data_IF_995677559621
#
_entry.id   IF_995677559621
#
_cell.length_a   1.000
_cell.length_b   1.000
_cell.length_c   1.000
_cell.angle_alpha   90.00
_cell.angle_beta   90.00
_cell.angle_gamma   90.00
#
_symmetry.space_group_name_H-M   'P 1'
#
loop_
_entity.id
_entity.type
_entity.pdbx_description
1 polymer ?
#
# COMPACT_ATOMS: atom_id res chain seq x y z
N UNK A 1 -8.64 -5.29 -37.88
CA UNK A 1 -8.42 -4.84 -36.37
C UNK A 1 -7.01 -4.17 -36.12
N UNK A 2 -7.15 -3.04 -35.64
CA UNK A 2 -5.98 -2.60 -35.22
C UNK A 2 -5.70 -2.91 -34.13
N UNK A 3 -4.60 -3.35 -33.53
CA UNK A 3 -4.05 -4.02 -32.32
C UNK A 3 -3.22 -2.98 -31.14
N UNK A 4 -3.42 -1.54 -31.79
CA UNK A 4 -2.03 -0.75 -31.16
C UNK A 4 -3.18 0.41 -30.73
N UNK A 5 -4.22 -0.08 -29.89
CA UNK A 5 -4.48 1.80 -29.23
C UNK A 5 -3.72 1.95 -28.84
N UNK A 6 -4.12 3.42 -28.37
CA UNK A 6 -2.92 4.46 -27.30
C UNK A 6 -3.01 4.11 -25.86
N UNK A 7 -2.16 4.10 -24.76
CA UNK A 7 -2.59 3.51 -23.74
C UNK A 7 -3.65 4.73 -23.06
N UNK A 8 -3.85 5.62 -23.25
CA UNK A 8 -5.03 6.70 -23.28
C UNK A 8 -6.31 6.06 -23.63
N UNK A 9 -6.54 5.52 -24.65
CA UNK A 9 -7.49 5.02 -25.53
C UNK A 9 -8.24 3.82 -24.53
N UNK A 10 -7.26 3.35 -24.12
CA UNK A 10 -7.52 1.59 -23.49
C UNK A 10 -7.74 2.52 -21.55
N UNK A 11 -6.59 3.07 -21.37
CA UNK A 11 -7.26 3.53 -20.15
C UNK A 11 -8.76 4.54 -19.66
N UNK A 12 -9.18 5.09 -21.00
CA UNK A 12 -10.10 6.12 -20.76
C UNK A 12 -11.41 5.34 -20.82
N UNK A 13 -11.41 4.04 -21.59
CA UNK A 13 -12.58 2.63 -21.60
C UNK A 13 -12.68 1.93 -20.33
N UNK A 14 -11.49 1.95 -19.49
CA UNK A 14 -11.55 1.06 -18.14
C UNK A 14 -12.09 1.65 -17.54
N UNK A 15 -13.11 0.94 -16.86
CA UNK A 15 -14.15 1.58 -15.22
C UNK A 15 -13.10 1.02 -14.73
N UNK A 16 -13.35 1.36 -13.41
CA UNK A 16 -12.62 1.30 -11.71
C UNK A 16 -13.01 0.08 -11.28
N UNK A 17 -13.88 -0.95 -12.07
CA UNK A 17 -14.86 -2.19 -11.68
C UNK A 17 -13.54 -3.11 -12.52
N UNK A 18 -13.31 -2.84 -13.50
CA UNK A 18 -12.37 -3.77 -14.43
C UNK A 18 -11.34 -3.68 -13.65
N UNK A 19 -10.43 -2.60 -13.23
CA UNK A 19 -9.42 -2.52 -12.71
C UNK A 19 -9.03 -3.29 -11.76
N UNK A 20 -9.90 -3.34 -10.94
CA UNK A 20 -10.18 -3.95 -9.57
C UNK A 20 -9.82 -5.55 -10.36
N UNK A 21 -11.03 -5.96 -11.05
CA UNK A 21 -11.13 -7.46 -11.37
C UNK A 21 -9.39 -7.76 -12.15
N UNK A 22 -8.79 -7.01 -12.66
CA UNK A 22 -7.31 -7.46 -13.02
C UNK A 22 -6.54 -7.42 -12.50
N UNK A 23 -6.31 -6.49 -11.30
CA UNK A 23 -5.69 -6.28 -10.06
C UNK A 23 -5.82 -7.75 -9.29
N UNK A 24 -6.99 -8.13 -8.87
CA UNK A 24 -7.79 -9.31 -8.47
C UNK A 24 -7.06 -10.71 -9.17
N UNK A 25 -7.24 -10.78 -10.28
CA UNK A 25 -6.45 -11.85 -11.54
C UNK A 25 -5.14 -11.52 -11.38
N UNK A 26 -4.86 -10.29 -10.88
CA UNK A 26 -3.11 -10.23 -11.14
C UNK A 26 -2.52 -10.98 -9.69
N UNK A 27 -3.31 -10.73 -8.24
CA UNK A 27 -3.07 -11.25 -7.35
C UNK A 27 -3.35 -12.47 -6.89
N UNK A 28 -4.01 -13.20 -7.88
CA UNK A 28 -4.52 -14.73 -7.58
C UNK A 28 -3.35 -14.93 -8.57
N UNK A 29 -2.55 -14.92 -9.99
CA UNK A 29 -1.85 -15.37 -9.97
C UNK A 29 0.03 -15.50 -9.50
N UNK A 30 -0.31 -13.46 -9.27
CA UNK A 30 1.48 -13.59 -7.98
C UNK A 30 1.27 -14.40 -7.01
N UNK A 31 0.25 -14.84 -6.63
CA UNK A 31 0.45 -16.03 -5.18
C UNK A 31 0.79 -17.32 -5.59
N UNK A 32 0.24 -17.34 -6.67
CA UNK A 32 0.31 -19.00 -7.52
C UNK A 32 1.12 -19.12 -8.07
N UNK A 33 1.92 -18.57 -8.47
CA UNK A 33 3.68 -18.00 -9.37
C UNK A 33 4.63 -18.06 -8.18
N UNK A 34 4.47 -17.35 -7.30
CA UNK A 34 5.32 -16.74 -5.68
C UNK A 34 6.18 -17.01 -5.86
N UNK A 35 6.55 -18.38 -6.31
CA UNK A 35 7.77 -19.50 -6.06
C UNK A 35 8.26 -19.74 -7.22
N UNK A 36 8.00 -19.70 -8.50
CA UNK A 36 8.40 -20.33 -9.34
C UNK A 36 9.46 -18.62 -10.19
N UNK A 37 8.81 -17.53 -10.19
CA UNK A 37 8.84 -16.13 -10.30
C UNK A 37 10.86 -15.64 -10.13
N UNK A 38 11.40 -16.48 -9.27
CA UNK A 38 12.62 -16.61 -9.18
C UNK A 38 13.70 -15.21 -10.55
N UNK A 39 13.73 -16.90 -11.70
CA UNK A 39 13.78 -16.28 -12.92
C UNK A 39 13.73 -15.17 -13.62
N UNK A 40 12.46 -14.45 -13.67
CA UNK A 40 11.63 -13.57 -14.23
C UNK A 40 12.34 -12.09 -13.41
N UNK A 41 12.16 -12.15 -12.07
CA UNK A 41 12.82 -11.02 -11.28
C UNK A 41 14.02 -10.52 -11.89
N UNK A 42 15.27 -11.35 -12.09
CA UNK A 42 16.63 -11.51 -12.50
C UNK A 42 16.56 -10.53 -13.61
N UNK A 43 15.27 -10.90 -15.24
CA UNK A 43 15.47 -10.73 -15.92
C UNK A 43 14.76 -8.79 -15.80
N UNK A 44 13.71 -8.80 -14.82
CA UNK A 44 13.78 -7.10 -14.65
C UNK A 44 14.12 -6.55 -14.04
N UNK A 45 14.97 -7.12 -12.83
CA UNK A 45 16.58 -6.13 -12.56
C UNK A 45 17.26 -5.70 -13.57
N UNK A 46 17.76 -6.90 -14.26
CA UNK A 46 18.64 -6.41 -15.54
C UNK A 46 17.96 -5.73 -16.51
N UNK A 47 17.08 -5.22 -16.79
CA UNK A 47 16.29 -4.91 -17.61
C UNK A 47 16.17 -3.39 -17.25
N UNK A 48 15.90 -3.10 -15.96
CA UNK A 48 16.05 -1.99 -15.48
C UNK A 48 17.20 -1.05 -14.76
N UNK A 49 18.09 -2.27 -14.21
CA UNK A 49 19.93 -1.74 -14.62
C UNK A 49 20.06 -1.13 -15.58
N UNK A 50 19.73 -1.86 -16.65
CA UNK A 50 20.35 -1.58 -18.46
C UNK A 50 19.43 -0.59 -18.63
N UNK A 51 18.42 -0.19 -18.11
CA UNK A 51 17.74 1.27 -17.99
C UNK A 51 18.47 2.58 -17.67
N UNK A 52 18.47 1.90 -16.61
CA UNK A 52 19.92 3.44 -15.69
C UNK A 52 20.92 3.58 -15.80
N UNK A 53 21.23 2.87 -16.62
CA UNK A 53 22.89 3.14 -17.15
C UNK A 53 23.16 3.94 -18.34
N UNK A 54 22.33 4.32 -18.91
CA UNK A 54 22.17 5.38 -19.97
C UNK A 54 21.84 6.67 -19.27
N UNK A 55 22.69 7.55 -18.71
CA UNK A 55 22.07 8.54 -18.67
C UNK A 55 23.67 9.19 -19.00
N UNK A 56 23.12 9.99 -20.29
CA UNK A 56 24.02 11.15 -20.64
C UNK A 56 23.95 12.36 -19.82
N UNK A 57 25.29 12.53 -19.35
CA UNK A 57 25.76 13.53 -18.72
C UNK A 57 24.62 14.82 -18.61
N UNK A 58 23.73 14.81 -17.88
CA UNK A 58 22.89 16.37 -17.88
C UNK A 58 23.66 17.18 -17.13
N UNK A 59 23.94 18.25 -17.43
CA UNK A 59 24.45 19.98 -16.26
C UNK A 59 24.12 19.87 -15.28
N UNK A 60 24.82 19.42 -14.23
CA UNK A 60 24.21 20.17 -12.69
C UNK A 60 23.82 21.64 -13.07
N UNK A 61 22.25 20.92 -12.80
CA UNK A 61 21.42 22.77 -12.55
C UNK A 61 21.64 22.50 -10.53
N UNK A 62 22.71 23.31 -9.74
CA UNK A 62 22.17 23.69 -8.52
C UNK A 62 20.71 24.28 -8.14
N UNK A 63 19.54 23.23 -7.73
CA UNK A 63 18.56 23.50 -7.24
C UNK A 63 18.88 23.81 -5.92
N UNK A 64 17.53 25.12 -5.67
CA UNK A 64 18.08 25.68 -4.47
C UNK A 64 16.90 24.72 -3.08
N UNK A 65 17.62 24.89 -1.88
CA UNK A 65 17.48 23.99 -1.15
C UNK A 65 15.63 24.22 -0.97
N UNK A 66 14.87 23.33 -1.51
CA UNK A 66 13.19 23.35 -1.25
C UNK A 66 13.36 22.81 0.22
N UNK A 67 12.81 23.27 0.97
CA UNK A 67 11.90 22.46 2.18
C UNK A 67 10.65 21.74 1.41
N UNK A 68 10.69 20.77 2.26
CA UNK A 68 9.67 19.83 1.49
C UNK A 68 8.05 20.69 1.69
N UNK A 69 7.30 20.72 0.35
CA UNK A 69 5.89 21.16 -0.10
C UNK A 69 5.23 20.32 1.06
N UNK A 70 4.70 20.85 2.25
CA UNK A 70 3.57 20.54 2.94
C UNK A 70 2.58 21.05 1.86
N UNK A 71 1.97 19.83 1.19
CA UNK A 71 0.75 19.75 1.18
C UNK A 71 -0.56 19.55 1.91
N UNK A 72 -1.27 21.06 1.74
CA UNK A 72 -2.31 21.45 3.03
C UNK A 72 -3.48 20.16 2.37
N UNK A 73 -3.06 19.43 3.38
CA UNK A 73 -4.03 18.02 3.83
C UNK A 73 -4.48 18.03 5.15
N UNK A 74 -4.95 18.39 5.72
CA UNK A 74 -5.81 18.45 6.72
C UNK A 74 -4.83 17.46 8.03
N UNK A 75 -3.75 18.08 8.83
CA UNK A 75 -2.94 17.71 9.82
C UNK A 75 -3.51 16.67 10.90
N UNK A 76 -5.04 16.74 11.21
CA UNK A 76 -5.89 16.12 11.97
C UNK A 76 -6.09 14.28 11.32
N UNK A 77 -5.45 14.08 9.90
CA UNK A 77 -5.81 12.95 9.49
C UNK A 77 -4.93 12.39 9.85
N UNK A 78 -3.60 13.26 9.11
CA UNK A 78 -2.12 12.21 10.18
C UNK A 78 -2.38 11.92 11.22
N UNK A 79 -2.35 12.79 12.10
CA UNK A 79 -2.11 12.39 13.45
C UNK A 79 -2.80 11.33 13.93
N UNK A 80 -4.40 11.36 13.28
CA UNK A 80 -5.38 10.60 13.87
C UNK A 80 -4.86 9.01 13.58
N UNK A 81 -4.64 9.13 11.91
CA UNK A 81 -3.93 7.40 11.67
C UNK A 81 -2.51 7.47 12.67
N UNK A 82 -1.70 7.82 13.06
CA UNK A 82 -0.55 8.27 13.73
C UNK A 82 -1.01 7.50 15.21
N UNK A 83 -2.07 8.14 15.61
CA UNK A 83 -2.73 7.40 16.89
C UNK A 83 -2.99 6.14 16.62
N UNK A 84 -3.67 5.52 15.82
CA UNK A 84 -4.20 4.42 15.20
C UNK A 84 -3.15 3.40 15.23
N UNK A 85 -2.21 3.73 14.01
CA UNK A 85 -1.13 2.96 14.43
C UNK A 85 -0.66 2.65 15.36
N UNK A 86 -0.01 3.63 16.46
CA UNK A 86 0.63 3.38 17.77
C UNK A 86 0.12 2.41 18.75
N UNK A 87 -0.95 3.02 18.42
CA UNK A 87 -1.77 1.98 19.29
C UNK A 87 -1.97 0.50 18.89
N UNK A 88 -2.35 0.26 17.42
CA UNK A 88 -2.23 -1.35 17.14
C UNK A 88 -0.93 -2.07 17.32
N UNK A 89 -0.09 -1.51 17.68
CA UNK A 89 1.56 -1.54 18.11
C UNK A 89 1.74 -2.23 19.26
N UNK A 90 1.09 -1.08 20.22
CA UNK A 90 0.80 -1.51 21.80
C UNK A 90 -0.04 -2.79 22.09
N UNK A 91 -0.78 -2.85 21.26
CA UNK A 91 -1.84 -3.91 21.52
C UNK A 91 -0.79 -5.29 20.88
N UNK A 92 -0.35 -5.40 19.69
CA UNK A 92 0.60 -6.66 19.09
C UNK A 92 1.63 -6.80 19.85
N UNK A 93 2.05 -5.94 20.44
CA UNK A 93 3.04 -6.22 21.68
C UNK A 93 2.39 -6.62 22.70
N UNK A 94 1.31 -6.06 23.35
CA UNK A 94 0.91 -7.08 24.40
C UNK A 94 0.44 -8.69 24.56
N UNK A 95 -0.16 -8.39 22.78
CA UNK A 95 -0.68 -10.08 22.41
C UNK A 95 0.98 -10.93 22.53
N UNK A 96 2.07 -10.41 21.94
CA UNK A 96 3.46 -10.67 21.90
C UNK A 96 3.83 -11.38 23.38
N UNK A 97 3.87 -10.34 24.52
CA UNK A 97 4.02 -10.71 25.45
C UNK A 97 3.03 -11.50 26.73
N UNK A 98 1.76 -12.11 25.60
CA UNK A 98 0.72 -12.59 26.70
C UNK A 98 0.03 -12.18 27.76
N UNK A 99 -0.25 -10.57 27.27
CA UNK A 99 -0.79 -9.96 28.86
C UNK A 99 -1.96 -9.81 28.25
N UNK A 100 -2.85 -10.80 29.03
CA UNK A 100 -4.32 -11.04 28.59
C UNK A 100 -4.93 -9.20 28.54
N UNK A 101 -4.42 -8.55 30.32
CA UNK A 101 -4.59 -7.32 30.74
C UNK A 101 -4.91 -5.80 29.93
N UNK A 102 -3.20 -6.29 29.42
CA UNK A 102 -2.96 -5.26 28.78
C UNK A 102 -3.50 -4.86 27.41
N UNK A 103 -4.41 -6.68 26.79
CA UNK A 103 -4.97 -6.45 25.44
C UNK A 103 -6.49 -5.76 26.13
N UNK A 104 -7.15 -6.24 26.66
CA UNK A 104 -8.42 -5.75 27.48
C UNK A 104 -8.07 -4.13 27.14
N UNK A 105 -6.85 -3.39 28.08
CA UNK A 105 -7.02 -2.33 27.70
C UNK A 105 -6.76 -1.33 26.90
N UNK A 106 -6.27 -2.16 26.17
CA UNK A 106 -6.02 -1.39 24.72
C UNK A 106 -7.03 -1.61 24.01
N UNK A 107 -7.80 -2.64 23.97
CA UNK A 107 -9.48 -2.81 23.15
C UNK A 107 -10.26 -1.76 24.01
N UNK A 108 -10.57 -1.45 24.87
CA UNK A 108 -11.01 -0.72 26.08
C UNK A 108 -10.68 1.19 25.50
N UNK A 109 -9.80 1.20 25.43
CA UNK A 109 -9.20 2.52 24.86
C UNK A 109 -9.88 3.36 23.13
N UNK A 110 -10.12 2.16 22.38
CA UNK A 110 -10.15 1.92 21.31
C UNK A 110 -11.77 1.13 20.74
N UNK A 111 -12.54 1.42 21.17
CA UNK A 111 -13.76 0.34 21.11
C UNK A 111 -13.99 0.49 19.87
N UNK A 112 -14.39 0.93 18.70
CA UNK A 112 -14.58 0.98 17.48
C UNK A 112 -13.77 0.34 16.39
N UNK A 113 -12.28 0.02 16.65
CA UNK A 113 -11.11 -0.27 16.15
C UNK A 113 -10.83 -1.75 16.14
N UNK A 114 -11.45 -2.21 17.47
CA UNK A 114 -10.83 -3.85 17.73
C UNK A 114 -12.29 -4.36 16.55
N UNK A 115 -11.89 -5.27 15.71
CA UNK A 115 -13.12 -6.18 15.36
C UNK A 115 -13.91 -7.08 16.31
N UNK A 116 -13.69 -7.13 17.47
CA UNK A 116 -14.61 -7.50 18.25
C UNK A 116 -16.03 -6.69 18.18
N UNK A 117 -16.12 -6.04 18.28
CA UNK A 117 -17.31 -4.64 18.08
C UNK A 117 -17.91 -4.67 16.91
N UNK A 118 -17.53 -5.00 15.90
CA UNK A 118 -18.43 -5.17 14.80
C UNK A 118 -19.24 -6.51 14.42
N UNK A 119 -19.03 -7.26 15.05
CA UNK A 119 -19.66 -8.54 15.30
C UNK A 119 -21.03 -8.75 15.77
N UNK A 120 -21.56 -7.54 16.51
CA UNK A 120 -22.49 -7.65 17.37
C UNK A 120 -23.97 -6.98 16.43
N UNK A 121 -24.19 -7.23 15.24
CA UNK A 121 -25.17 -6.80 14.61
C UNK A 121 -25.74 -8.38 14.26
N UNK A 122 -26.34 -9.12 15.20
CA UNK A 122 -27.52 -9.82 14.94
C UNK A 122 -28.40 -10.03 16.38
N UNK A 123 -29.29 -9.33 15.63
CA UNK A 123 -31.26 -9.85 16.06
C UNK A 123 -31.44 -8.87 17.53
N UNK A 124 -32.08 -8.11 17.49
CA UNK A 124 -33.66 -8.26 17.32
C UNK A 124 -34.22 -7.63 16.50
#
# INVERSE_FOLDING_TARGET
>A
MNITESFDQFSSRMSGMDLALYAGVGLVLWILFKDKLSPVQKLLLDLFNKFNVSNPKLPVIEVPNITPVTTPSSQTDDTFFKLVVSWKQTRDLAEKSNCVEAIKVADQMFPFLSPNVCKKEEKV
#
